data_IF_375463336561
#
_entry.id   IF_375463336561
#
_cell.length_a   1.000
_cell.length_b   1.000
_cell.length_c   1.000
_cell.angle_alpha   90.00
_cell.angle_beta   90.00
_cell.angle_gamma   90.00
#
_symmetry.space_group_name_H-M   'P 1'
#
loop_
_entity.id
_entity.type
_entity.pdbx_description
1 polymer ?
#
# COMPACT_ATOMS: atom_id res chain seq x y z
N UNK A 1 -24.41 -4.86 14.68
CA UNK A 1 -23.97 -3.37 14.67
C UNK A 1 -23.89 -3.01 13.10
N UNK A 2 -24.57 -2.16 12.20
CA UNK A 2 -24.44 -2.45 11.07
C UNK A 2 -24.01 -1.13 10.41
N UNK A 3 -22.59 -1.23 9.15
CA UNK A 3 -22.01 -0.38 8.67
C UNK A 3 -21.97 -0.05 7.85
N UNK A 4 -21.82 1.63 7.37
CA UNK A 4 -21.51 1.88 5.73
C UNK A 4 -19.87 2.38 5.82
N UNK A 5 -19.88 1.55 4.39
CA UNK A 5 -18.67 2.55 3.80
C UNK A 5 -18.83 3.55 2.65
N UNK A 6 -18.01 4.75 3.29
CA UNK A 6 -18.18 5.53 2.11
C UNK A 6 -16.66 4.72 0.94
N UNK A 7 -16.85 5.27 -0.53
CA UNK A 7 -15.42 4.54 -1.15
C UNK A 7 -15.66 4.43 -2.29
N UNK A 8 -14.44 3.93 -3.23
CA UNK A 8 -14.21 3.28 -4.28
C UNK A 8 -14.58 2.18 -3.97
N UNK A 9 -15.30 1.03 -5.22
CA UNK A 9 -15.35 -0.57 -4.80
C UNK A 9 -14.79 -1.56 -6.24
N UNK A 10 -14.98 -2.68 -5.88
CA UNK A 10 -14.74 -3.81 -7.30
C UNK A 10 -15.78 -3.21 -8.13
N UNK A 11 -16.02 -3.23 -9.38
CA UNK A 11 -14.46 -3.92 -10.22
C UNK A 11 -13.46 -2.41 -10.70
N UNK A 12 -14.01 -1.37 -9.95
CA UNK A 12 -13.30 -0.37 -10.39
C UNK A 12 -11.13 -0.31 -9.79
N UNK A 13 -10.87 -0.19 -10.87
CA UNK A 13 -9.13 -0.31 -10.84
C UNK A 13 -8.48 0.62 -10.25
N UNK A 14 -8.30 0.97 -8.94
CA UNK A 14 -7.70 2.08 -7.79
C UNK A 14 -7.53 0.83 -6.46
N UNK A 15 -6.38 1.24 -5.70
CA UNK A 15 -5.91 0.62 -4.82
C UNK A 15 -6.87 0.58 -3.85
N UNK A 16 -7.63 1.82 -3.61
CA UNK A 16 -8.58 1.78 -2.39
C UNK A 16 -9.77 0.99 -2.60
N UNK A 17 -10.33 0.67 -3.84
CA UNK A 17 -11.18 -0.44 -4.53
C UNK A 17 -11.08 -1.29 -3.63
N UNK A 18 -9.98 -2.03 -3.88
CA UNK A 18 -9.09 -3.53 -3.42
C UNK A 18 -8.77 -3.02 -2.07
N UNK A 19 -8.76 -2.40 -1.45
CA UNK A 19 -8.45 -2.25 0.03
C UNK A 19 -9.38 -2.26 0.51
N UNK A 20 -10.63 -1.78 0.54
CA UNK A 20 -12.12 -1.59 0.98
C UNK A 20 -12.80 -2.87 0.71
N UNK A 21 -12.57 -3.99 -0.47
CA UNK A 21 -12.84 -4.94 -0.60
C UNK A 21 -12.68 -6.39 0.37
N UNK A 22 -11.16 -6.21 0.39
CA UNK A 22 -10.34 -7.18 1.60
C UNK A 22 -10.94 -7.26 2.74
N UNK A 23 -11.09 -5.52 2.93
CA UNK A 23 -11.18 -5.33 4.88
C UNK A 23 -12.88 -5.55 4.42
N UNK A 24 -13.83 -5.33 4.08
CA UNK A 24 -15.18 -5.70 3.78
C UNK A 24 -14.78 -7.01 3.83
N UNK A 25 -14.64 -7.89 3.22
CA UNK A 25 -14.32 -9.44 2.95
C UNK A 25 -13.91 -10.10 4.52
N UNK A 26 -12.83 -9.91 4.71
CA UNK A 26 -12.59 -9.41 6.03
C UNK A 26 -13.05 -9.27 7.67
N UNK A 27 -14.46 -8.19 7.29
CA UNK A 27 -15.01 -7.83 8.33
C UNK A 27 -16.05 -9.02 8.58
N UNK A 28 -16.84 -9.25 7.59
CA UNK A 28 -17.46 -10.14 7.11
C UNK A 28 -17.44 -11.44 7.49
N UNK A 29 -16.00 -12.23 7.64
CA UNK A 29 -15.32 -13.39 7.82
C UNK A 29 -15.32 -13.19 9.77
N UNK A 30 -14.56 -12.74 10.48
CA UNK A 30 -14.31 -12.13 11.78
C UNK A 30 -15.25 -11.66 12.77
N UNK A 31 -16.54 -11.44 12.15
CA UNK A 31 -17.75 -10.69 12.84
C UNK A 31 -19.20 -11.12 12.15
N UNK A 32 -19.38 -12.34 12.41
CA UNK A 32 -20.51 -12.97 11.34
C UNK A 32 -22.08 -12.18 12.22
N UNK A 33 -22.00 -11.19 13.50
CA UNK A 33 -23.27 -10.32 13.03
C UNK A 33 -23.24 -8.90 12.75
N UNK A 34 -22.34 -8.35 11.77
CA UNK A 34 -21.84 -7.25 11.15
C UNK A 34 -22.64 -7.75 10.19
N UNK A 35 -23.56 -6.54 9.69
CA UNK A 35 -24.00 -5.60 8.62
C UNK A 35 -23.24 -5.44 7.41
N UNK A 36 -23.11 -5.01 6.51
CA UNK A 36 -21.83 -3.45 5.86
C UNK A 36 -22.87 -3.44 4.61
N UNK A 37 -22.88 -1.94 4.72
CA UNK A 37 -23.16 -1.09 3.25
C UNK A 37 -22.24 -0.38 2.88
N UNK A 38 -21.90 -0.78 1.82
CA UNK A 38 -20.73 -0.03 0.51
C UNK A 38 -21.87 0.93 -0.15
N UNK A 39 -21.51 2.01 0.14
CA UNK A 39 -21.73 3.49 -0.89
C UNK A 39 -20.68 3.36 -1.79
N UNK A 40 -21.27 3.01 -2.47
CA UNK A 40 -19.62 3.47 -3.63
C UNK A 40 -20.18 4.31 -4.48
N UNK A 41 -18.88 4.51 -5.23
CA UNK A 41 -19.11 5.51 -6.40
C UNK A 41 -19.09 4.72 -7.58
N UNK A 42 -19.65 5.20 -8.42
CA UNK A 42 -21.00 4.88 -9.47
C UNK A 42 -20.35 4.10 -10.28
N UNK A 43 -18.82 3.60 -10.72
CA UNK A 43 -17.88 2.90 -11.33
C UNK A 43 -17.73 1.03 -11.07
N UNK A 44 -18.74 1.29 -9.61
CA UNK A 44 -18.71 -0.23 -9.17
C UNK A 44 -19.69 -0.51 -9.21
N UNK A 45 -19.76 -2.26 -9.18
CA UNK A 45 -20.30 -3.01 -9.33
C UNK A 45 -21.77 -3.45 -7.94
N UNK A 46 -23.19 -3.23 -8.53
CA UNK A 46 -24.31 -3.69 -7.23
C UNK A 46 -23.94 -5.16 -6.74
N UNK A 47 -23.84 -4.98 -5.33
CA UNK A 47 -23.95 -6.48 -4.78
C UNK A 47 -25.00 -6.55 -3.90
N UNK A 48 -25.54 -7.55 -3.93
CA UNK A 48 -26.71 -8.13 -2.71
C UNK A 48 -26.92 -9.35 -1.97
N UNK A 49 -26.48 -9.69 -0.68
CA UNK A 49 -26.17 -10.18 -0.15
C UNK A 49 -27.10 -10.15 1.24
N UNK A 50 -27.52 -11.41 2.31
CA UNK A 50 -27.57 -11.33 3.79
C UNK A 50 -27.18 -10.23 4.58
N UNK A 51 -25.96 -9.65 4.26
CA UNK A 51 -24.75 -9.09 5.30
C UNK A 51 -24.02 -8.05 4.06
N UNK A 52 -23.64 -8.41 3.00
CA UNK A 52 -22.96 -6.81 2.72
C UNK A 52 -24.20 -6.47 1.35
N UNK A 53 -24.12 -5.25 0.95
CA UNK A 53 -25.03 -4.39 -0.18
C UNK A 53 -24.09 -3.35 -0.49
N UNK A 54 -23.67 -2.86 -1.71
CA UNK A 54 -22.45 -2.25 -2.62
C UNK A 54 -24.00 -1.81 -3.43
N UNK A 55 -24.08 -0.01 -3.17
CA UNK A 55 -24.98 0.50 -4.00
C UNK A 55 -23.94 1.67 -4.79
N UNK A 56 -23.64 1.21 -6.35
CA UNK A 56 -22.78 2.56 -6.54
C UNK A 56 -23.65 3.80 -7.35
N UNK A 57 -23.82 4.38 -6.19
CA UNK A 57 -24.75 6.05 -6.03
C UNK A 57 -24.25 7.28 -6.27
N UNK A 58 -22.59 7.49 -6.24
CA UNK A 58 -22.25 8.93 -6.19
C UNK A 58 -21.07 8.83 -7.21
N UNK A 59 -20.81 9.97 -7.58
CA UNK A 59 -19.64 10.56 -8.47
C UNK A 59 -18.65 11.67 -7.71
N UNK A 60 -17.60 11.21 -7.70
CA UNK A 60 -16.84 12.34 -7.58
C UNK A 60 -16.68 13.82 -8.49
N UNK A 61 -17.81 13.52 -9.40
CA UNK A 61 -17.88 14.76 -10.02
C UNK A 61 -19.05 15.83 -9.79
N UNK A 62 -20.00 15.31 -9.12
CA UNK A 62 -21.45 15.75 -8.84
C UNK A 62 -21.03 15.41 -7.21
N UNK A 63 -22.30 16.88 -6.77
CA UNK A 63 -22.38 17.13 -5.36
C UNK A 63 -23.03 15.55 -4.79
N UNK A 64 -22.03 14.95 -4.19
CA UNK A 64 -22.41 13.62 -3.74
C UNK A 64 -23.09 13.59 -2.38
N UNK A 65 -23.30 14.33 -1.93
CA UNK A 65 -23.65 15.04 -0.20
C UNK A 65 -25.30 14.54 0.03
N UNK A 66 -26.17 15.17 -0.10
CA UNK A 66 -27.37 14.45 -0.53
C UNK A 66 -27.30 13.05 -1.07
N UNK A 67 -26.66 12.74 -2.27
CA UNK A 67 -27.01 11.52 -2.41
C UNK A 67 -26.41 10.57 -1.01
N UNK A 68 -25.43 10.64 -0.80
CA UNK A 68 -24.82 9.70 0.31
C UNK A 68 -25.82 9.52 1.37
N UNK A 69 -26.12 10.91 2.19
CA UNK A 69 -27.01 11.46 3.01
C UNK A 69 -28.45 10.42 3.48
N UNK A 70 -29.08 10.42 1.77
CA UNK A 70 -30.15 9.73 1.58
C UNK A 70 -30.29 7.53 1.87
N UNK A 71 -28.70 7.46 1.84
CA UNK A 71 -28.56 6.01 2.36
C UNK A 71 -27.90 5.48 3.50
N UNK A 72 -27.72 6.42 4.60
CA UNK A 72 -27.42 6.65 5.94
C UNK A 72 -28.83 6.17 6.61
N UNK A 73 -29.85 5.24 6.25
CA UNK A 73 -30.42 5.05 7.41
C UNK A 73 -30.04 3.70 7.94
N UNK A 74 -30.35 3.70 9.77
CA UNK A 74 -30.14 2.00 10.02
C UNK A 74 -28.87 2.18 10.17
N UNK A 75 -27.97 3.04 10.38
CA UNK A 75 -26.90 2.64 10.37
C UNK A 75 -25.96 3.40 11.88
N UNK A 76 -25.03 2.61 12.31
CA UNK A 76 -24.35 2.45 13.52
C UNK A 76 -22.92 3.33 13.42
N UNK A 77 -21.83 3.16 12.59
CA UNK A 77 -21.06 3.67 11.68
C UNK A 77 -20.97 3.87 10.51
N UNK A 78 -20.47 5.03 10.17
CA UNK A 78 -20.00 5.76 8.90
C UNK A 78 -18.74 5.57 8.65
N UNK A 79 -17.79 4.90 7.74
CA UNK A 79 -16.55 4.18 7.80
C UNK A 79 -15.99 5.18 6.37
N UNK A 80 -15.49 6.22 6.31
CA UNK A 80 -14.92 6.61 5.17
C UNK A 80 -13.70 6.69 4.32
N UNK A 81 -13.01 6.09 3.76
CA UNK A 81 -11.59 5.73 3.01
C UNK A 81 -11.14 6.82 1.90
N UNK A 82 -10.63 7.88 2.82
CA UNK A 82 -10.06 8.98 2.26
C UNK A 82 -8.83 8.80 1.44
N UNK A 83 -8.76 9.78 0.16
CA UNK A 83 -7.85 9.32 -0.83
C UNK A 83 -8.17 10.66 -1.53
N UNK A 84 -7.21 11.23 -1.43
CA UNK A 84 -7.20 12.98 -2.54
C UNK A 84 -7.52 12.98 -3.51
N UNK A 85 -7.54 11.67 -4.39
CA UNK A 85 -8.02 11.87 -5.66
C UNK A 85 -9.39 11.43 -5.84
N UNK A 86 -10.13 10.66 -4.78
CA UNK A 86 -11.67 10.56 -4.86
C UNK A 86 -12.01 11.26 -4.61
N UNK A 87 -11.91 12.06 -3.41
CA UNK A 87 -12.72 13.17 -2.41
C UNK A 87 -12.53 14.52 -3.34
N UNK A 88 -11.77 15.17 -3.68
CA UNK A 88 -11.15 15.92 -3.86
C UNK A 88 -10.37 17.16 -3.01
N UNK A 89 -10.24 18.64 -3.05
CA UNK A 89 -9.67 19.92 -1.89
C UNK A 89 -11.47 20.77 -1.59
N UNK A 90 -12.18 20.31 -1.84
CA UNK A 90 -13.62 21.33 -2.29
C UNK A 90 -14.10 20.84 -0.59
N UNK A 91 -15.54 21.71 -0.72
CA UNK A 91 -15.95 21.51 0.91
C UNK A 91 -16.84 20.41 0.82
N UNK A 92 -16.92 19.68 -0.13
CA UNK A 92 -18.14 18.86 0.12
C UNK A 92 -17.82 17.83 1.01
N UNK A 93 -16.92 17.11 1.13
CA UNK A 93 -16.31 15.57 2.48
C UNK A 93 -16.10 16.50 3.82
N UNK A 94 -16.13 18.04 3.80
CA UNK A 94 -16.33 18.45 5.25
C UNK A 94 -17.34 18.75 5.65
N UNK A 95 -18.69 19.33 4.42
CA UNK A 95 -19.96 19.25 4.60
C UNK A 95 -20.59 18.16 5.14
N UNK A 96 -20.39 16.82 4.10
CA UNK A 96 -20.97 15.38 4.22
C UNK A 96 -20.40 15.40 5.76
N UNK A 97 -19.54 15.40 6.67
CA UNK A 97 -19.32 15.01 7.32
C UNK A 97 -19.94 16.32 8.88
N UNK A 98 -20.48 17.25 8.38
CA UNK A 98 -21.41 17.94 9.38
C UNK A 98 -22.55 17.81 9.28
N UNK A 99 -23.44 16.80 7.90
CA UNK A 99 -24.38 16.45 7.79
C UNK A 99 -24.29 15.03 7.94
N UNK A 100 -23.84 14.24 8.56
CA UNK A 100 -24.21 13.10 9.09
C UNK A 100 -24.61 12.83 10.42
N UNK A 101 -26.13 12.79 10.62
CA UNK A 101 -26.74 12.44 12.28
C UNK A 101 -26.04 12.01 13.41
N UNK A 102 -25.85 12.93 14.07
CA UNK A 102 -25.10 12.75 15.11
C UNK A 102 -24.91 11.10 16.48
N UNK A 103 -26.24 10.68 15.71
CA UNK A 103 -26.23 9.35 16.61
C UNK A 103 -25.33 8.20 15.32
N UNK A 104 -24.82 8.42 14.41
CA UNK A 104 -24.14 7.47 13.42
C UNK A 104 -22.52 8.61 13.70
N UNK A 105 -21.95 7.24 13.98
CA UNK A 105 -20.01 7.58 14.75
C UNK A 105 -19.21 7.25 12.78
N UNK A 106 -18.67 8.67 13.06
CA UNK A 106 -17.89 9.25 12.26
C UNK A 106 -16.50 8.11 12.38
N UNK A 107 -15.97 7.65 11.41
CA UNK A 107 -14.91 7.20 11.44
C UNK A 107 -14.09 7.29 9.74
N UNK A 108 -12.92 7.76 9.74
CA UNK A 108 -12.16 8.11 9.15
C UNK A 108 -10.91 7.26 8.87
N UNK A 109 -10.78 6.73 7.71
CA UNK A 109 -9.08 5.89 7.06
C UNK A 109 -8.72 7.23 6.61
N UNK A 110 -7.39 7.93 6.65
CA UNK A 110 -6.55 8.65 5.49
C UNK A 110 -5.81 8.07 5.41
N UNK A 111 -5.84 7.70 3.67
CA UNK A 111 -4.64 6.67 3.31
C UNK A 111 -3.58 7.47 3.32
N UNK A 112 -3.63 8.76 3.10
CA UNK A 112 -2.32 9.57 2.56
C UNK A 112 -2.33 11.12 3.14
N UNK A 113 -1.00 11.44 3.83
CA UNK A 113 -0.92 12.49 3.95
C UNK A 113 0.51 13.08 3.59
N UNK A 114 0.27 14.37 3.02
CA UNK A 114 1.54 15.01 2.88
C UNK A 114 1.89 15.82 3.27
N UNK A 115 3.60 16.02 3.47
CA UNK A 115 4.09 17.21 4.74
C UNK A 115 3.89 18.16 3.96
N UNK A 116 3.47 19.70 4.56
CA UNK A 116 3.39 20.82 4.25
C UNK A 116 4.35 21.70 3.95
N UNK A 117 6.08 21.04 4.35
CA UNK A 117 7.56 21.32 4.32
C UNK A 117 7.69 20.98 2.52
N UNK A 118 6.86 20.13 1.97
CA UNK A 118 7.76 19.93 0.54
C UNK A 118 7.22 20.47 -0.24
N UNK A 119 6.23 21.09 -0.57
CA UNK A 119 5.25 22.22 -1.62
C UNK A 119 4.38 22.61 -1.09
N UNK A 120 4.17 23.97 -1.65
CA UNK A 120 2.78 24.40 -1.58
C UNK A 120 1.21 24.00 -1.97
N UNK A 121 1.70 22.49 -2.71
CA UNK A 121 0.51 21.32 -3.12
C UNK A 121 0.31 20.70 -1.44
N UNK A 122 1.69 20.19 -1.16
CA UNK A 122 1.36 19.60 0.35
C UNK A 122 1.18 20.22 1.11
N UNK A 123 0.94 21.08 1.65
CA UNK A 123 0.36 22.19 2.68
C UNK A 123 -1.11 22.51 2.45
N UNK A 124 -1.88 21.78 1.35
CA UNK A 124 -3.32 21.92 0.84
C UNK A 124 -3.35 20.73 1.35
N UNK A 125 -2.50 19.89 0.74
CA UNK A 125 -3.46 18.45 1.53
C UNK A 125 -3.12 18.21 2.48
N UNK A 126 -2.16 18.65 3.80
CA UNK A 126 -1.71 18.61 5.19
C UNK A 126 -3.06 19.59 5.74
N UNK A 127 -3.73 20.45 5.06
CA UNK A 127 -4.67 21.31 6.03
C UNK A 127 -5.78 20.47 5.37
N UNK A 128 -6.18 19.89 4.31
CA UNK A 128 -7.09 19.27 4.08
C UNK A 128 -7.73 18.07 4.76
N UNK A 129 -6.54 17.14 5.19
CA UNK A 129 -6.56 15.91 5.90
C UNK A 129 -6.67 16.37 7.60
N UNK A 130 -6.28 17.46 8.17
CA UNK A 130 -6.30 18.14 9.30
C UNK A 130 -8.07 18.46 9.32
N UNK A 131 -8.56 19.59 8.11
CA UNK A 131 -9.91 19.90 8.35
C UNK A 131 -11.08 18.51 8.61
N UNK A 132 -10.99 17.24 7.53
CA UNK A 132 -11.47 16.33 7.56
C UNK A 132 -11.02 15.50 8.95
N UNK A 133 -10.16 15.60 9.58
CA UNK A 133 -9.83 14.93 10.38
C UNK A 133 -10.09 15.26 11.74
N UNK A 134 -10.81 16.88 12.17
CA UNK A 134 -11.56 17.56 13.14
C UNK A 134 -12.58 16.93 13.30
N UNK A 135 -13.34 16.30 12.11
CA UNK A 135 -14.91 16.30 11.96
C UNK A 135 -15.12 14.58 12.72
N UNK A 136 -14.29 13.86 12.54
CA UNK A 136 -14.07 12.33 13.12
C UNK A 136 -14.31 12.34 14.03
N UNK A 137 -15.35 11.11 14.56
CA UNK A 137 -14.84 10.65 15.81
C UNK A 137 -13.42 10.01 16.00
N UNK A 138 -13.44 8.91 15.23
CA UNK A 138 -11.88 8.27 14.84
C UNK A 138 -11.37 8.25 13.76
N UNK A 139 -10.19 8.30 14.00
CA UNK A 139 -9.35 8.29 12.67
C UNK A 139 -8.15 7.21 12.80
N UNK A 140 -8.48 6.41 11.76
CA UNK A 140 -7.37 5.32 11.50
C UNK A 140 -6.42 6.02 10.33
N UNK A 141 -4.91 5.90 10.44
CA UNK A 141 -4.11 5.73 9.90
C UNK A 141 -3.26 4.43 9.71
N UNK A 142 -2.06 4.35 8.75
CA UNK A 142 -1.42 2.97 8.24
C UNK A 142 -0.14 3.54 9.24
N UNK A 143 0.43 4.24 9.54
CA UNK A 143 1.73 5.19 9.59
C UNK A 143 1.71 5.80 11.33
N UNK A 144 2.59 5.69 11.91
CA UNK A 144 3.23 6.45 12.74
C UNK A 144 3.57 8.07 12.24
N UNK A 145 3.94 7.83 11.36
CA UNK A 145 4.70 9.35 10.51
C UNK A 145 3.53 9.93 10.20
N UNK A 146 2.05 9.31 9.72
CA UNK A 146 0.89 10.34 9.58
C UNK A 146 0.19 10.58 10.87
N UNK A 147 0.51 9.66 12.08
CA UNK A 147 -0.42 10.40 13.39
C UNK A 147 0.76 11.33 13.61
N UNK A 148 1.67 11.58 13.49
CA UNK A 148 2.51 12.52 14.34
C UNK A 148 2.29 14.20 13.24
N UNK A 149 2.38 14.21 12.54
CA UNK A 149 1.64 15.18 11.44
C UNK A 149 -0.23 15.58 12.25
N UNK A 150 -0.73 14.91 12.27
CA UNK A 150 -2.18 15.17 12.74
C UNK A 150 -2.11 15.93 14.36
N UNK A 151 -1.10 15.12 15.11
CA UNK A 151 -1.04 15.60 16.63
C UNK A 151 -0.20 17.24 16.21
N UNK A 152 0.78 17.17 15.59
CA UNK A 152 1.40 18.48 15.32
C UNK A 152 0.26 19.39 14.83
N UNK A 153 -0.45 19.16 13.96
CA UNK A 153 -1.65 19.94 13.70
C UNK A 153 -3.27 19.88 15.06
N UNK A 154 -2.57 19.50 16.16
CA UNK A 154 -3.94 19.73 17.09
C UNK A 154 -4.91 18.90 17.16
N UNK A 155 -4.80 17.84 16.57
CA UNK A 155 -5.64 15.99 16.72
C UNK A 155 -5.29 15.45 17.65
N UNK A 156 -6.50 14.79 18.63
CA UNK A 156 -6.05 14.50 20.00
C UNK A 156 -5.67 12.92 19.63
N UNK A 157 -4.24 12.31 20.56
CA UNK A 157 -4.14 11.20 20.25
C UNK A 157 -5.12 10.20 20.38
N UNK A 158 -6.12 10.34 21.29
CA UNK A 158 -6.86 9.49 21.41
C UNK A 158 -8.12 8.28 20.52
N UNK A 159 -8.19 10.19 19.47
CA UNK A 159 -9.28 9.90 18.43
C UNK A 159 -7.66 8.85 17.22
N UNK A 160 -6.94 8.43 16.89
CA UNK A 160 -6.11 7.95 16.34
C UNK A 160 -5.73 6.63 16.57
N UNK A 161 -6.38 5.56 15.86
CA UNK A 161 -5.30 4.46 16.09
C UNK A 161 -4.40 4.40 14.25
N UNK A 162 -3.55 3.73 14.45
CA UNK A 162 -2.37 2.88 13.92
C UNK A 162 -3.17 1.96 13.67
N UNK A 163 -3.27 1.56 12.32
CA UNK A 163 -3.67 0.21 11.48
C UNK A 163 -3.05 -0.29 10.71
N UNK A 164 -2.02 -1.23 10.66
CA UNK A 164 -1.52 -1.60 9.49
C UNK A 164 -2.11 -1.65 8.16
N UNK A 165 -1.68 -1.50 6.76
CA UNK A 165 -2.42 -1.85 5.43
C UNK A 165 -2.78 -3.55 5.75
N UNK A 166 -3.51 -3.65 5.42
CA UNK A 166 -4.37 -5.21 5.32
C UNK A 166 -2.87 -5.99 4.32
N UNK A 167 -2.10 -7.32 4.53
CA UNK A 167 -1.49 -8.28 4.09
C UNK A 167 -2.76 -9.29 3.61
N UNK A 168 -2.23 -10.13 2.16
CA UNK A 168 -2.94 -10.68 1.80
C UNK A 168 -1.73 -11.78 1.32
N UNK A 169 -2.04 -12.99 1.82
CA UNK A 169 -1.30 -14.22 2.16
C UNK A 169 -1.04 -15.08 1.28
N UNK A 170 -0.17 -15.09 0.74
CA UNK A 170 0.17 -15.96 -0.49
C UNK A 170 1.66 -17.30 -0.13
N UNK A 171 1.56 -18.09 -0.96
CA UNK A 171 2.47 -18.93 -0.54
C UNK A 171 2.50 -19.49 -2.25
N UNK A 172 3.22 -19.42 -2.91
CA UNK A 172 3.24 -20.10 -4.47
C UNK A 172 4.64 -20.47 -4.43
N UNK A 173 4.79 -21.20 -4.97
CA UNK A 173 6.14 -22.73 -5.19
C UNK A 173 6.98 -21.63 -6.05
N UNK A 174 8.50 -21.80 -5.39
CA UNK A 174 9.45 -20.89 -6.09
C UNK A 174 9.67 -21.36 -7.31
N UNK A 175 9.73 -22.81 -7.88
CA UNK A 175 10.28 -23.16 -9.31
C UNK A 175 9.31 -23.33 -9.91
N UNK A 176 8.15 -23.15 -9.93
CA UNK A 176 6.72 -23.52 -10.89
C UNK A 176 6.69 -21.55 -11.27
N UNK A 177 6.56 -20.91 -10.22
CA UNK A 177 6.74 -19.52 -9.96
C UNK A 177 7.77 -18.72 -11.22
N UNK A 178 8.99 -19.51 -11.10
CA UNK A 178 10.40 -18.98 -11.91
C UNK A 178 9.95 -19.54 -13.52
N UNK A 179 9.54 -20.71 -13.65
CA UNK A 179 8.88 -21.48 -14.94
C UNK A 179 8.29 -20.70 -15.35
N UNK A 180 7.01 -20.16 -14.38
CA UNK A 180 6.07 -18.94 -15.53
C UNK A 180 6.44 -18.08 -15.72
N UNK A 181 7.84 -17.45 -15.69
CA UNK A 181 8.28 -15.84 -15.80
C UNK A 181 9.94 -16.36 -16.96
N UNK A 182 9.61 -17.72 -17.02
CA UNK A 182 11.47 -18.21 -17.95
C UNK A 182 12.50 -17.51 -17.20
N UNK A 183 12.14 -17.77 -15.64
CA UNK A 183 13.61 -17.12 -14.82
C UNK A 183 14.67 -17.97 -14.69
N UNK A 184 15.96 -18.15 -14.45
CA UNK A 184 17.00 -18.97 -14.36
C UNK A 184 16.91 -19.85 -12.70
N UNK A 185 16.42 -21.40 -12.71
CA UNK A 185 16.48 -22.28 -11.86
C UNK A 185 17.31 -21.45 -11.07
N UNK A 186 18.43 -21.27 -10.87
CA UNK A 186 19.31 -21.27 -9.43
C UNK A 186 19.94 -19.79 -9.59
N UNK A 187 19.44 -19.19 -9.95
CA UNK A 187 19.86 -18.00 -9.50
C UNK A 187 19.06 -17.07 -8.35
N UNK A 188 19.66 -15.79 -8.07
CA UNK A 188 19.22 -15.47 -6.77
C UNK A 188 18.37 -13.92 -7.29
N UNK A 189 17.40 -13.99 -7.61
CA UNK A 189 16.34 -13.10 -8.06
C UNK A 189 16.14 -12.14 -6.92
N UNK A 190 16.55 -10.66 -7.01
CA UNK A 190 15.50 -9.55 -6.72
C UNK A 190 14.46 -8.55 -7.31
N UNK A 191 13.73 -9.15 -6.71
CA UNK A 191 12.69 -8.47 -7.70
C UNK A 191 12.27 -6.68 -7.65
N UNK A 192 12.20 -5.98 -8.01
CA UNK A 192 11.62 -4.83 -8.40
C UNK A 192 10.65 -4.73 -9.07
N UNK A 193 8.86 -4.72 -8.82
CA UNK A 193 7.55 -4.56 -9.32
C UNK A 193 6.83 -3.65 -9.63
N UNK A 194 5.65 -3.90 -10.43
CA UNK A 194 4.63 -2.45 -10.69
C UNK A 194 5.51 -1.15 -12.03
N UNK A 195 4.69 -0.06 -12.00
CA UNK A 195 4.94 0.67 -12.99
C UNK A 195 6.00 1.12 -12.78
N UNK A 196 7.11 1.51 -13.95
CA UNK A 196 8.25 2.42 -13.88
C UNK A 196 8.69 3.39 -13.66
N UNK A 197 8.72 4.03 -12.80
CA UNK A 197 8.57 5.80 -12.17
C UNK A 197 9.94 5.83 -11.78
N UNK A 198 10.11 6.87 -12.02
CA UNK A 198 12.17 7.87 -11.93
C UNK A 198 11.87 7.75 -9.85
N UNK A 199 11.01 8.12 -9.37
CA UNK A 199 10.64 7.69 -7.98
C UNK A 199 11.36 6.87 -7.63
N UNK A 200 11.22 5.53 -8.11
CA UNK A 200 11.27 4.19 -7.73
C UNK A 200 12.98 3.96 -7.45
N UNK A 201 13.41 4.97 -8.06
CA UNK A 201 14.78 5.24 -8.73
C UNK A 201 16.05 3.53 -8.87
N UNK A 202 15.59 2.84 -10.07
CA UNK A 202 15.74 1.74 -10.52
C UNK A 202 17.37 1.75 -10.57
N UNK A 203 17.81 3.01 -11.19
CA UNK A 203 19.31 3.09 -11.34
C UNK A 203 20.33 3.12 -9.75
N UNK A 204 19.86 2.99 -8.73
CA UNK A 204 20.58 2.44 -7.91
C UNK A 204 20.21 1.30 -7.56
N UNK A 205 19.66 0.08 -8.08
CA UNK A 205 19.63 -0.96 -8.02
C UNK A 205 20.68 -1.71 -8.90
N UNK A 206 20.60 -0.68 -10.08
CA UNK A 206 22.04 -0.91 -11.06
C UNK A 206 23.28 -1.03 -10.81
N UNK A 207 23.35 0.07 -10.16
CA UNK A 207 24.33 0.41 -9.49
C UNK A 207 24.99 -0.33 -8.65
N UNK A 208 23.86 -1.08 -7.75
CA UNK A 208 24.31 -2.11 -6.50
C UNK A 208 24.66 -3.29 -7.44
N UNK A 209 23.75 -3.75 -8.44
CA UNK A 209 24.61 -4.63 -8.71
C UNK A 209 26.04 -4.63 -9.32
N UNK A 210 26.52 -4.01 -9.99
CA UNK A 210 27.83 -4.13 -10.07
C UNK A 210 28.53 -4.28 -8.86
N UNK A 211 28.27 -3.75 -7.86
CA UNK A 211 29.48 -4.14 -6.45
C UNK A 211 28.86 -5.64 -6.30
N UNK A 212 27.57 -6.35 -6.50
CA UNK A 212 27.42 -7.71 -6.05
C UNK A 212 27.72 -8.64 -7.34
N UNK A 213 28.65 -7.68 -8.37
CA UNK A 213 29.07 -9.13 -9.39
C UNK A 213 29.90 -9.33 -9.42
N UNK A 214 31.17 -8.67 -8.63
CA UNK A 214 32.52 -8.52 -8.14
C UNK A 214 32.60 -9.81 -7.36
N UNK A 215 31.70 -10.12 -6.17
CA UNK A 215 31.31 -11.35 -5.56
C UNK A 215 30.69 -12.54 -6.02
N UNK A 216 29.73 -12.11 -6.65
CA UNK A 216 28.60 -13.39 -7.15
C UNK A 216 27.73 -13.28 -8.48
N UNK A 217 28.47 -14.08 -9.30
CA UNK A 217 28.05 -13.65 -10.35
C UNK A 217 26.24 -14.70 -10.37
N UNK A 218 25.78 -15.16 -10.00
CA UNK A 218 24.35 -15.74 -9.84
C UNK A 218 23.80 -14.71 -9.09
N UNK A 219 23.45 -13.56 -8.85
CA UNK A 219 21.96 -12.43 -8.57
C UNK A 219 21.65 -11.76 -9.80
N UNK A 220 20.67 -11.93 -10.00
CA UNK A 220 20.07 -10.73 -10.37
C UNK A 220 18.37 -10.27 -10.01
N UNK A 221 18.75 -8.86 -10.97
CA UNK A 221 17.58 -8.10 -10.71
C UNK A 221 16.70 -8.36 -11.98
N UNK A 222 15.36 -9.14 -11.09
CA UNK A 222 14.22 -8.59 -12.24
C UNK A 222 13.38 -7.45 -11.95
N UNK A 223 13.09 -6.52 -13.28
CA UNK A 223 12.39 -5.43 -13.19
C UNK A 223 11.10 -5.81 -13.92
N UNK A 224 10.54 -6.50 -12.91
CA UNK A 224 8.85 -6.99 -13.51
C UNK A 224 7.78 -5.85 -13.65
N UNK A 225 8.13 -4.61 -14.58
CA UNK A 225 6.84 -3.71 -15.14
C UNK A 225 7.20 -2.90 -16.04
N UNK A 226 6.46 -2.01 -16.75
CA UNK A 226 6.48 -1.27 -17.57
C UNK A 226 6.19 0.26 -17.19
N UNK A 227 6.07 1.08 -18.23
CA UNK A 227 5.38 2.61 -17.78
C UNK A 227 3.39 2.31 -16.96
N UNK A 228 2.84 3.61 -16.84
CA UNK A 228 1.50 3.22 -17.01
C UNK A 228 0.85 3.62 -18.51
N UNK A 229 -0.27 3.17 -18.67
CA UNK A 229 -0.90 3.66 -20.06
C UNK A 229 -0.67 5.13 -19.95
N UNK A 230 -1.27 5.77 -18.90
CA UNK A 230 -0.78 7.25 -18.91
C UNK A 230 0.55 8.06 -18.92
N UNK A 231 1.52 7.13 -18.87
CA UNK A 231 2.74 7.77 -18.40
C UNK A 231 3.05 8.89 -19.62
N UNK A 232 3.96 10.15 -18.71
CA UNK A 232 4.09 11.27 -19.11
C UNK A 232 5.44 10.85 -19.80
N UNK A 233 6.07 11.74 -21.05
CA UNK A 233 7.08 11.35 -22.11
C UNK A 233 8.77 11.69 -21.07
N UNK A 234 8.41 11.92 -19.68
CA UNK A 234 9.35 11.76 -18.54
C UNK A 234 9.53 10.80 -18.09
N UNK A 235 8.48 9.92 -18.15
CA UNK A 235 8.67 8.20 -17.57
C UNK A 235 9.21 7.37 -18.74
N UNK A 236 8.97 8.17 -19.75
CA UNK A 236 8.77 6.98 -20.86
C UNK A 236 10.65 7.40 -21.20
N UNK A 237 10.96 8.25 -21.10
CA UNK A 237 12.52 9.14 -21.01
C UNK A 237 12.96 8.31 -20.15
N UNK A 238 12.30 7.98 -18.80
CA UNK A 238 13.08 7.23 -17.98
C UNK A 238 13.45 5.67 -18.06
N UNK A 239 12.66 5.26 -18.61
CA UNK A 239 13.01 3.78 -18.81
C UNK A 239 14.25 3.50 -19.91
N UNK A 240 14.18 4.77 -21.09
CA UNK A 240 15.43 4.68 -22.25
C UNK A 240 16.61 4.81 -21.43
N UNK A 241 16.65 5.71 -20.46
CA UNK A 241 17.85 5.99 -19.22
C UNK A 241 18.59 4.75 -18.82
N UNK A 242 17.50 4.03 -18.15
CA UNK A 242 17.40 2.65 -17.62
C UNK A 242 18.15 1.60 -18.19
N UNK A 243 17.64 1.60 -19.64
CA UNK A 243 18.33 0.68 -20.34
C UNK A 243 19.49 1.16 -20.82
N UNK A 244 20.21 2.15 -20.94
CA UNK A 244 21.46 2.68 -21.62
C UNK A 244 22.04 2.57 -19.84
N UNK A 245 21.77 2.90 -19.18
CA UNK A 245 22.96 2.71 -17.90
C UNK A 245 23.18 0.93 -17.65
N UNK A 246 22.11 0.23 -17.82
CA UNK A 246 22.03 -1.32 -18.08
C UNK A 246 23.60 -1.52 -18.83
N UNK A 247 23.57 -1.18 -19.94
CA UNK A 247 24.28 -1.46 -20.85
C UNK A 247 25.77 -0.81 -20.73
N UNK A 248 25.98 0.93 -20.50
CA UNK A 248 27.18 1.34 -19.95
C UNK A 248 27.81 0.78 -18.71
N UNK A 249 26.82 -0.24 -17.78
CA UNK A 249 27.90 -0.63 -16.60
C UNK A 249 28.07 -2.28 -16.96
N UNK A 250 27.73 -2.63 -18.04
CA UNK A 250 27.88 -3.96 -18.33
C UNK A 250 27.33 -5.06 -17.65
N UNK A 251 25.98 -4.77 -17.00
CA UNK A 251 25.41 -5.63 -16.44
C UNK A 251 23.85 -6.68 -16.97
N UNK A 252 23.72 -6.25 -18.19
CA UNK A 252 22.75 -6.84 -19.06
C UNK A 252 22.21 -8.10 -18.96
N UNK A 253 23.79 -9.06 -18.83
CA UNK A 253 23.33 -10.37 -18.73
C UNK A 253 22.92 -10.88 -17.32
N UNK A 254 22.53 -10.05 -16.06
CA UNK A 254 22.23 -9.94 -14.70
C UNK A 254 21.24 -9.08 -14.67
N UNK A 255 20.45 -8.70 -15.97
CA UNK A 255 19.29 -7.59 -15.53
C UNK A 255 18.03 -8.42 -16.42
N UNK A 256 17.23 -8.63 -15.69
CA UNK A 256 15.97 -9.02 -16.79
C UNK A 256 14.83 -8.25 -16.34
N UNK A 257 14.83 -7.18 -17.62
CA UNK A 257 13.70 -6.47 -18.07
C UNK A 257 12.87 -6.01 -19.27
N UNK A 258 11.66 -7.11 -19.12
CA UNK A 258 10.89 -7.66 -20.42
C UNK A 258 10.04 -6.35 -20.49
N UNK A 259 9.65 -5.24 -19.52
CA UNK A 259 9.43 -4.06 -19.96
C UNK A 259 7.85 -4.33 -20.38
N UNK A 260 7.02 -5.17 -19.64
CA UNK A 260 5.75 -5.13 -20.10
C UNK A 260 4.97 -5.51 -18.95
N UNK A 261 3.68 -5.01 -18.90
CA UNK A 261 2.39 -5.46 -17.72
C UNK A 261 2.49 -6.53 -17.20
N UNK A 262 2.44 -6.68 -15.76
CA UNK A 262 2.26 -7.98 -15.32
C UNK A 262 0.59 -7.68 -14.84
N UNK A 263 -0.50 -8.88 -15.03
CA UNK A 263 -1.59 -8.37 -14.54
C UNK A 263 -1.56 -8.76 -12.70
N UNK A 264 -2.71 -8.45 -11.95
CA UNK A 264 -2.72 -9.07 -10.29
C UNK A 264 -2.74 -10.09 -10.29
N UNK A 265 -2.81 -11.31 -11.07
CA UNK A 265 -3.05 -12.59 -10.72
C UNK A 265 -1.72 -13.18 -10.85
N UNK A 266 -0.80 -12.31 -11.70
CA UNK A 266 0.93 -12.67 -11.75
C UNK A 266 1.73 -12.42 -10.47
N UNK A 267 0.80 -11.27 -9.72
CA UNK A 267 1.90 -10.68 -8.60
C UNK A 267 1.95 -11.97 -7.28
N UNK A 268 1.87 -12.68 -7.24
CA UNK A 268 1.75 -13.49 -6.21
C UNK A 268 2.85 -14.66 -6.60
N UNK A 269 3.27 -14.82 -7.95
CA UNK A 269 4.07 -15.56 -8.55
C UNK A 269 5.17 -14.91 -8.65
N UNK A 270 5.23 -13.36 -8.88
CA UNK A 270 6.65 -12.43 -9.36
C UNK A 270 7.31 -12.54 -7.92
N UNK A 271 6.17 -13.08 -6.61
CA UNK A 271 6.59 -12.87 -5.01
C UNK A 271 7.64 -14.01 -5.06
N UNK A 272 6.66 -15.17 -5.59
CA UNK A 272 7.14 -16.90 -5.57
C UNK A 272 8.44 -16.85 -5.82
N UNK A 273 8.51 -16.09 -7.13
CA UNK A 273 10.24 -16.41 -7.95
C UNK A 273 11.05 -15.50 -7.22
N UNK A 274 11.08 -14.88 -6.53
CA UNK A 274 12.13 -13.90 -5.79
C UNK A 274 12.50 -14.49 -4.91
N UNK A 275 13.92 -14.41 -4.37
CA UNK A 275 14.45 -14.36 -3.11
C UNK A 275 14.15 -12.99 -2.28
N UNK A 276 14.63 -11.74 -2.87
CA UNK A 276 14.39 -11.00 -2.20
C UNK A 276 13.61 -9.55 -3.14
N UNK A 277 12.83 -8.79 -2.46
CA UNK A 277 11.81 -8.15 -2.62
C UNK A 277 12.69 -6.26 -2.60
N UNK A 278 12.89 -5.67 -3.45
CA UNK A 278 13.25 -4.05 -3.43
C UNK A 278 12.59 -3.35 -3.48
N UNK A 279 12.42 -2.49 -2.39
CA UNK A 279 11.81 -1.00 -2.39
C UNK A 279 12.46 -0.13 -2.26
N UNK A 280 13.20 0.58 -3.55
CA UNK A 280 14.37 1.41 -3.31
C UNK A 280 13.74 3.03 -3.96
N UNK A 281 12.42 3.41 -2.86
CA UNK A 281 11.67 4.39 -3.59
C UNK A 281 12.27 5.73 -2.73
N UNK A 282 11.81 7.10 -3.30
CA UNK A 282 11.96 8.21 -3.10
C UNK A 282 10.82 8.93 -3.08
N UNK A 283 10.09 9.13 -2.02
CA UNK A 283 8.57 9.99 -2.02
C UNK A 283 8.56 10.69 -0.56
N UNK A 284 8.09 11.36 -0.68
CA UNK A 284 7.79 12.60 0.44
C UNK A 284 6.47 12.32 1.23
N UNK A 285 5.38 11.49 0.18
CA UNK A 285 3.97 11.38 0.72
C UNK A 285 4.50 10.49 2.14
N UNK A 286 3.33 10.89 3.01
CA UNK A 286 3.08 9.76 4.02
C UNK A 286 2.20 8.77 3.89
N UNK A 287 1.88 7.65 2.71
CA UNK A 287 1.18 6.79 2.54
C UNK A 287 1.63 5.28 2.85
N UNK A 288 1.14 4.45 3.43
CA UNK A 288 1.63 3.00 3.48
C UNK A 288 1.67 2.79 1.92
N UNK A 289 2.22 1.29 1.91
CA UNK A 289 2.53 0.63 0.67
C UNK A 289 1.98 -0.83 0.23
N UNK A 290 0.69 -0.89 -0.55
CA UNK A 290 -0.04 -2.04 -1.27
C UNK A 290 1.26 -3.49 -1.20
N UNK A 291 2.41 -2.22 -1.88
CA UNK A 291 3.22 -3.27 -2.67
C UNK A 291 4.03 -4.30 -1.98
N UNK A 292 4.22 -3.34 -1.01
CA UNK A 292 5.10 -3.87 0.31
C UNK A 292 4.38 -4.80 1.01
N UNK A 293 2.80 -4.92 1.57
CA UNK A 293 2.06 -5.60 1.96
C UNK A 293 2.23 -7.25 1.33
N UNK A 294 1.83 -6.74 -0.10
CA UNK A 294 1.69 -8.18 -1.31
C UNK A 294 3.10 -9.10 -0.80
N UNK A 295 4.30 -7.99 -0.43
CA UNK A 295 5.77 -9.00 -0.75
C UNK A 295 5.98 -9.60 1.01
N UNK A 296 5.31 -8.76 2.22
CA UNK A 296 5.35 -9.33 3.12
C UNK A 296 4.10 -10.95 3.41
N UNK A 297 3.24 -10.62 2.47
CA UNK A 297 2.03 -11.84 2.42
C UNK A 297 2.55 -13.02 2.02
N UNK A 298 3.74 -12.85 1.07
CA UNK A 298 4.25 -13.63 0.18
C UNK A 298 5.88 -14.08 1.48
N UNK A 299 5.87 -13.91 2.78
CA UNK A 299 7.18 -14.03 3.35
C UNK A 299 8.18 -13.93 3.09
N UNK A 300 8.62 -13.11 1.93
CA UNK A 300 9.71 -12.66 1.24
C UNK A 300 10.96 -11.50 2.35
N UNK A 301 11.94 -11.92 2.43
CA UNK A 301 12.84 -10.79 2.58
C UNK A 301 12.63 -9.17 1.62
N UNK A 302 12.79 -8.33 2.74
CA UNK A 302 12.46 -7.27 1.98
C UNK A 302 13.59 -6.10 2.23
N UNK A 303 13.85 -5.60 1.38
CA UNK A 303 15.16 -4.32 1.26
C UNK A 303 13.61 -2.90 1.10
N UNK A 304 14.10 -2.30 1.69
CA UNK A 304 13.70 -1.00 1.74
C UNK A 304 14.14 0.53 1.82
N UNK A 305 14.06 1.56 0.91
CA UNK A 305 14.48 2.78 1.63
C UNK A 305 14.05 3.34 2.55
N UNK A 306 15.17 4.01 3.87
CA UNK A 306 14.86 4.44 4.83
C UNK A 306 13.92 5.68 4.84
N UNK A 307 12.76 5.87 4.27
CA UNK A 307 11.65 7.11 4.31
C UNK A 307 10.54 6.54 5.18
N UNK A 308 10.04 7.01 5.23
CA UNK A 308 8.35 6.45 6.32
C UNK A 308 7.70 5.67 5.45
N UNK A 309 7.43 5.90 4.06
CA UNK A 309 6.48 4.93 3.80
C UNK A 309 7.18 3.47 4.12
N UNK A 310 7.90 3.13 4.41
CA UNK A 310 8.51 1.68 4.77
C UNK A 310 8.90 1.39 6.08
N UNK A 311 8.77 2.69 7.39
CA UNK A 311 8.98 2.49 8.94
C UNK A 311 8.45 0.94 9.10
N UNK A 312 7.40 0.63 8.50
CA UNK A 312 6.99 -0.65 9.56
C UNK A 312 7.99 -1.61 9.13
N UNK A 313 8.82 -1.86 8.13
CA UNK A 313 10.21 -2.66 8.30
C UNK A 313 11.04 -2.81 9.38
N UNK A 314 10.90 -1.79 9.98
CA UNK A 314 11.69 -1.93 11.74
C UNK A 314 11.34 -2.81 12.37
N UNK A 315 9.77 -3.38 12.38
CA UNK A 315 9.33 -4.28 13.14
C UNK A 315 9.72 -5.40 12.54
N UNK A 316 10.61 -5.72 11.30
CA UNK A 316 11.25 -7.09 11.13
C UNK A 316 13.30 -7.06 11.44
N UNK A 317 13.54 -5.88 10.48
CA UNK A 317 14.47 -5.26 10.71
C UNK A 317 15.20 -4.05 10.53
N UNK A 318 15.52 -3.02 11.19
CA UNK A 318 16.21 -1.70 11.21
C UNK A 318 17.72 -1.76 9.70
N UNK A 319 17.97 -2.88 9.99
CA UNK A 319 19.27 -3.20 8.86
C UNK A 319 18.66 -3.39 7.07
N UNK A 320 17.17 -3.44 7.27
CA UNK A 320 16.79 -3.61 5.88
C UNK A 320 16.41 -2.46 5.13
N UNK A 321 16.61 -1.15 5.87
CA UNK A 321 16.03 0.03 5.70
C UNK A 321 17.91 0.69 5.16
N UNK A 322 17.75 1.08 3.97
CA UNK A 322 18.95 2.02 2.87
C UNK A 322 18.29 3.60 3.27
N UNK A 323 19.80 4.12 3.55
CA UNK A 323 19.47 5.27 3.32
C UNK A 323 18.95 5.34 1.69
N UNK A 324 18.35 6.97 1.14
CA UNK A 324 18.53 6.95 -0.31
C UNK A 324 19.28 7.48 -0.79
N UNK A 325 19.69 6.86 -2.21
CA UNK A 325 20.39 6.72 -3.49
C UNK A 325 21.75 6.26 -2.89
N UNK A 326 22.08 4.84 -1.71
CA UNK A 326 23.03 4.47 -1.16
C UNK A 326 23.05 2.93 -1.71
N UNK A 327 23.63 3.01 -3.13
CA UNK A 327 24.33 1.84 -3.61
C UNK A 327 24.84 0.71 -2.75
N UNK A 328 26.35 1.35 -2.83
CA UNK A 328 26.68 0.55 -2.08
C UNK A 328 26.01 -0.39 -0.65
N UNK A 329 25.53 0.59 0.20
CA UNK A 329 24.81 -0.04 1.25
C UNK A 329 23.54 -0.87 1.14
N UNK A 330 23.02 -0.63 -0.47
CA UNK A 330 22.18 -1.81 -0.56
C UNK A 330 22.77 -3.11 -1.26
N UNK A 331 23.83 -3.28 -2.24
CA UNK A 331 24.58 -4.04 -2.39
C UNK A 331 25.11 -4.99 -1.20
N UNK A 332 25.56 -4.21 -0.01
CA UNK A 332 26.09 -5.28 1.14
C UNK A 332 25.29 -5.76 1.91
N UNK A 333 23.59 -5.14 1.94
CA UNK A 333 22.59 -6.03 2.89
C UNK A 333 21.89 -7.26 1.53
N UNK A 334 22.16 -7.05 0.33
CA UNK A 334 21.56 -7.65 -0.49
C UNK A 334 22.90 -8.85 0.04
N UNK A 335 24.03 -8.91 -0.21
CA UNK A 335 25.12 -10.00 0.08
C UNK A 335 24.97 -11.00 1.06
N UNK A 336 24.62 -9.57 2.05
CA UNK A 336 24.27 -10.16 3.43
C UNK A 336 23.39 -11.19 3.71
N UNK A 337 22.21 -11.04 3.03
CA UNK A 337 21.27 -11.80 3.13
C UNK A 337 20.97 -13.18 2.18
N UNK A 338 21.68 -12.48 1.08
CA UNK A 338 22.22 -14.27 0.80
C UNK A 338 23.39 -15.03 1.15
N UNK A 339 24.27 -14.49 1.59
CA UNK A 339 25.26 -15.48 2.27
C UNK A 339 25.62 -16.20 3.89
N UNK A 340 24.82 -15.00 4.18
CA UNK A 340 24.63 -14.94 6.22
C UNK A 340 23.19 -15.59 5.92
N UNK A 341 23.02 -17.41 6.66
CA UNK A 341 22.29 -18.03 6.41
C UNK A 341 21.19 -17.52 8.04
N UNK A 342 21.64 -17.20 9.55
CA UNK A 342 21.25 -16.82 10.24
C UNK A 342 20.37 -15.64 10.40
N UNK A 343 21.11 -14.62 9.33
CA UNK A 343 20.46 -13.28 9.09
C UNK A 343 19.64 -13.86 8.70
N UNK A 344 19.24 -14.65 7.11
CA UNK A 344 18.47 -14.64 6.35
C UNK A 344 17.00 -14.73 7.24
N UNK A 345 17.37 -16.04 7.82
CA UNK A 345 16.57 -16.85 8.27
C UNK A 345 15.58 -16.30 9.85
N UNK A 346 16.26 -15.27 10.63
CA UNK A 346 16.02 -13.84 11.13
C UNK A 346 15.20 -13.49 10.41
N UNK A 347 15.38 -12.93 9.89
CA UNK A 347 14.69 -12.03 8.66
C UNK A 347 13.22 -12.51 8.42
N UNK A 348 13.27 -13.90 7.73
CA UNK A 348 11.98 -14.58 7.06
C UNK A 348 11.34 -14.99 8.56
N UNK A 349 11.65 -15.55 9.32
CA UNK A 349 10.93 -15.67 10.99
C UNK A 349 10.00 -14.69 11.32
N UNK A 350 11.00 -13.21 11.05
CA UNK A 350 10.13 -12.10 12.02
C UNK A 350 9.43 -11.61 10.44
N UNK A 351 9.93 -11.58 9.54
CA UNK A 351 8.98 -11.69 8.33
C UNK A 351 7.21 -12.16 8.63
N UNK A 352 7.79 -13.69 8.42
CA UNK A 352 6.45 -14.40 9.29
C UNK A 352 5.45 -13.95 9.93
N UNK A 353 5.77 -13.66 11.35
CA UNK A 353 5.50 -13.12 12.58
C UNK A 353 4.52 -12.02 12.01
N UNK A 354 5.24 -10.93 11.33
CA UNK A 354 4.82 -9.45 10.76
C UNK A 354 3.21 -9.89 9.71
N UNK A 355 3.71 -11.33 8.84
CA UNK A 355 2.61 -11.15 7.69
C UNK A 355 1.49 -11.99 8.61
N UNK A 356 1.32 -12.35 10.00
CA UNK A 356 0.28 -12.97 10.81
C UNK A 356 -0.51 -11.95 11.24
N UNK A 357 0.41 -10.43 11.76
CA UNK A 357 -0.14 -9.04 12.88
C UNK A 357 -0.81 -8.41 12.09
N UNK A 358 -0.46 -8.39 10.20
CA UNK A 358 -1.14 -7.39 9.75
C UNK A 358 -2.01 -8.35 8.55
N UNK A 359 -1.87 -9.66 8.63
CA UNK A 359 -3.17 -10.50 7.88
C UNK A 359 -4.37 -9.58 7.81
N UNK A 360 -5.05 -9.51 6.43
CA UNK A 360 -6.36 -9.26 6.61
C UNK A 360 -7.71 -9.32 7.93
N UNK A 361 -7.28 -10.47 8.17
CA UNK A 361 -8.11 -11.04 9.34
C UNK A 361 -7.92 -10.24 10.88
N UNK A 362 -6.21 -10.18 10.85
CA UNK A 362 -6.02 -9.45 12.00
C UNK A 362 -6.30 -7.96 12.28
N UNK A 363 -6.32 -7.10 11.17
CA UNK A 363 -6.48 -5.84 10.83
C UNK A 363 -8.10 -5.80 10.74
N UNK A 364 -8.76 -6.34 10.39
CA UNK A 364 -10.29 -6.82 10.52
C UNK A 364 -10.74 -6.42 11.69
N UNK A 365 -10.14 -7.50 12.85
CA UNK A 365 -10.31 -7.42 14.19
C UNK A 365 -9.94 -5.95 14.82
N UNK A 366 -8.87 -5.56 14.35
CA UNK A 366 -8.69 -4.32 15.02
C UNK A 366 -9.32 -3.38 14.20
N UNK A 367 -10.04 -3.32 13.48
CA UNK A 367 -11.07 -2.65 12.82
C UNK A 367 -12.25 -2.43 13.59
N UNK A 368 -12.89 -3.64 13.76
CA UNK A 368 -13.82 -4.12 14.81
C UNK A 368 -13.50 -3.42 16.18
N UNK A 369 -12.69 -3.35 17.02
CA UNK A 369 -12.11 -2.81 18.02
C UNK A 369 -12.18 -1.04 18.41
N UNK A 370 -12.13 -0.31 17.24
CA UNK A 370 -12.58 0.83 16.49
C UNK A 370 -14.17 1.13 16.77
N UNK A 371 -14.54 0.46 15.86
CA UNK A 371 -16.22 0.78 15.61
C UNK A 371 -16.63 0.39 16.83
N UNK A 372 -16.46 -0.53 18.23
CA UNK A 372 -17.04 -1.11 19.21
C UNK A 372 -16.79 0.78 19.97
N UNK A 373 -15.23 0.62 20.07
CA UNK A 373 -14.65 1.62 20.73
C UNK A 373 -15.73 2.97 21.21
N UNK A 374 -15.98 3.24 19.26
CA UNK A 374 -16.93 4.47 19.33
C UNK A 374 -18.10 4.68 18.99
N UNK A 375 -19.20 3.09 19.03
CA UNK A 375 -20.40 3.04 19.63
C UNK A 375 -20.39 2.98 20.67
N UNK A 376 -19.48 2.33 21.60
CA UNK A 376 -19.75 2.19 23.22
C UNK A 376 -20.58 0.55 23.60
N UNK A 377 -20.70 0.03 22.20
CA UNK A 377 -21.01 -0.72 22.71
C UNK A 377 -20.08 -2.03 23.53
#
# INVERSE_FOLDING_TARGET
>A
MRLAFISTYLPQRCGIATYTSYLVDALLQVAPHVRIKVIAEDLASTVETDRLTVLPVWSRRGDYVSTILEHLEDIDCLHIQHEYSIYGFDDRLPRLLDSVPGDIKKILTIHCIRPAQFSERAAIDENFAYTIAKRADRIILHLEAQKAILMRLGIEANKIRIIPHGTLITNEDKLNSREKFNLPKDAKIVLMFGFVKPHKCYEVAIKALTHILKKRRDVYIFIAGTVAPTASEREKQYVEYIRDMIDKLDVADNVIFPNRFFPDEDVPYLMGASDIVLFHYYEEDRSSSGAFHLAIGAGKPIIATRIPKFEELKNISDELLILPYNSEGLAQVILRLLEDDTFRNYVIDRTYEYRERTSWKAVAKQHMEVYRDATSW
#
